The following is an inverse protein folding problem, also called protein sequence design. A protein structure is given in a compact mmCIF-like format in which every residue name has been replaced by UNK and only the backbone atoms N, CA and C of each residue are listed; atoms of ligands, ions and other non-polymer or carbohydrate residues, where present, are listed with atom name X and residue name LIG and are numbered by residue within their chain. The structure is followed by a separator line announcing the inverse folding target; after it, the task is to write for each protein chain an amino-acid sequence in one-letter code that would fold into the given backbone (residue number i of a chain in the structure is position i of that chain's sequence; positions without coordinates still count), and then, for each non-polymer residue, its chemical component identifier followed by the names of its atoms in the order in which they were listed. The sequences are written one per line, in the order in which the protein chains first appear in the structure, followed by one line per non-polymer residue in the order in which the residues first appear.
data_IF_974539474045
#
_entry.id   IF_974539474045
#
_cell.length_a   1.000
_cell.length_b   1.000
_cell.length_c   1.000
_cell.angle_alpha   90.00
_cell.angle_beta   90.00
_cell.angle_gamma   90.00
#
_symmetry.space_group_name_H-M   'P 1'
#
loop_
_entity.id
_entity.type
_entity.pdbx_description
1 polymer ?
#
# COMPACT_ATOMS: atom_id res chain seq x y z
N UNK A 1 -8.61 -45.14 -1.39
CA UNK A 1 -7.16 -44.49 -2.44
C UNK A 1 -7.16 -43.11 -1.13
N UNK A 2 -5.37 -43.84 -0.58
CA UNK A 2 -4.73 -43.06 0.77
C UNK A 2 -4.45 -41.87 -0.18
N UNK A 3 -4.60 -40.54 0.41
CA UNK A 3 -3.99 -39.67 0.01
C UNK A 3 -2.72 -39.15 0.68
N UNK A 4 -1.84 -39.50 -0.70
CA UNK A 4 -0.09 -39.60 -0.04
C UNK A 4 -0.21 -38.03 0.91
N UNK A 5 0.43 -37.95 1.58
CA UNK A 5 1.11 -36.69 2.45
C UNK A 5 1.42 -35.64 1.68
N UNK A 6 0.92 -34.45 1.42
CA UNK A 6 1.06 -33.24 0.50
C UNK A 6 2.59 -33.07 1.95
N UNK A 7 3.45 -33.01 0.90
CA UNK A 7 4.75 -32.06 1.70
C UNK A 7 4.40 -30.70 2.40
N UNK A 8 5.39 -30.92 3.12
CA UNK A 8 4.92 -29.60 4.42
C UNK A 8 5.47 -28.68 3.38
N UNK A 9 5.08 -27.74 3.36
CA UNK A 9 4.71 -26.66 2.60
C UNK A 9 5.04 -25.57 3.70
N UNK A 10 6.24 -24.58 3.45
CA UNK A 10 6.62 -23.01 4.32
C UNK A 10 5.80 -22.32 4.20
N UNK A 11 5.74 -20.83 5.16
CA UNK A 11 5.20 -19.83 4.46
C UNK A 11 6.67 -19.36 3.93
N UNK A 12 6.28 -18.58 3.02
CA UNK A 12 7.55 -17.54 1.90
C UNK A 12 7.71 -16.53 3.45
N UNK A 13 8.86 -16.07 3.76
CA UNK A 13 9.40 -14.97 4.15
C UNK A 13 9.17 -13.98 3.56
N UNK A 14 9.20 -12.44 4.12
CA UNK A 14 8.97 -11.41 3.35
C UNK A 14 9.88 -10.95 3.19
N UNK A 15 11.10 -11.21 2.55
CA UNK A 15 12.26 -10.96 1.72
C UNK A 15 12.56 -11.63 1.02
N UNK A 16 11.54 -12.90 0.58
CA UNK A 16 11.92 -14.17 -0.40
C UNK A 16 12.51 -13.55 -1.64
N UNK A 17 11.95 -12.47 -2.21
CA UNK A 17 11.98 -12.16 -3.93
C UNK A 17 12.67 -11.03 -4.05
N UNK A 18 14.14 -11.30 -5.16
CA UNK A 18 14.82 -9.95 -5.29
C UNK A 18 14.20 -9.35 -6.56
N UNK A 19 13.23 -9.99 -7.33
CA UNK A 19 12.26 -9.62 -8.75
C UNK A 19 11.00 -9.95 -8.39
N UNK A 20 10.26 -9.04 -9.30
CA UNK A 20 8.78 -9.20 -9.58
C UNK A 20 8.23 -9.12 -11.11
N UNK A 21 7.70 -9.73 -11.86
CA UNK A 21 7.20 -9.96 -12.96
C UNK A 21 6.22 -9.25 -12.98
N UNK A 22 5.52 -8.54 -13.55
CA UNK A 22 3.96 -7.90 -13.39
C UNK A 22 3.68 -8.13 -14.63
N UNK A 23 2.87 -8.77 -15.02
CA UNK A 23 2.18 -8.61 -16.63
C UNK A 23 0.87 -7.65 -16.35
N UNK A 24 0.24 -6.98 -17.65
CA UNK A 24 -0.89 -6.04 -18.08
C UNK A 24 -0.65 -4.92 -17.27
N UNK A 25 1.12 -4.47 -17.15
CA UNK A 25 0.86 -3.19 -17.01
C UNK A 25 1.27 -2.20 -18.08
N UNK A 26 2.04 -2.66 -18.88
CA UNK A 26 2.61 -2.22 -20.22
C UNK A 26 1.76 -2.41 -21.46
N UNK A 27 1.69 -1.20 -22.60
CA UNK A 27 1.05 -1.11 -23.42
C UNK A 27 2.07 -0.87 -24.40
N UNK A 28 2.45 -1.42 -25.50
CA UNK A 28 3.51 -1.14 -26.94
C UNK A 28 2.47 0.02 -27.67
N UNK A 29 2.88 0.41 -28.77
CA UNK A 29 2.24 0.89 -29.63
C UNK A 29 1.33 0.27 -30.70
N UNK A 30 1.81 -1.09 -30.52
CA UNK A 30 0.93 -2.03 -30.90
C UNK A 30 -0.23 -3.05 -30.46
N UNK A 31 -0.38 -2.59 -28.80
CA UNK A 31 -1.88 -2.65 -27.88
C UNK A 31 -0.83 -4.08 -27.42
N UNK A 32 0.32 -4.66 -27.76
CA UNK A 32 0.63 -6.33 -27.17
C UNK A 32 0.69 -5.53 -25.65
N UNK A 33 0.11 -6.65 -24.81
CA UNK A 33 0.23 -6.70 -23.41
C UNK A 33 2.00 -6.96 -22.92
N UNK A 34 2.83 -6.21 -21.92
CA UNK A 34 3.92 -6.11 -22.08
C UNK A 34 4.06 -6.24 -20.71
N UNK A 35 5.36 -7.03 -20.23
CA UNK A 35 5.57 -7.55 -18.93
C UNK A 35 6.85 -6.35 -18.35
N UNK A 36 6.55 -6.06 -17.46
CA UNK A 36 7.32 -5.38 -16.65
C UNK A 36 8.20 -5.86 -15.59
N UNK A 37 9.58 -5.81 -15.59
CA UNK A 37 10.49 -6.62 -14.48
C UNK A 37 10.92 -5.36 -13.19
N UNK A 38 10.85 -5.33 -12.30
CA UNK A 38 11.07 -5.03 -11.23
C UNK A 38 11.99 -5.33 -9.99
N UNK A 39 12.80 -4.63 -10.04
CA UNK A 39 13.83 -4.98 -8.97
C UNK A 39 13.74 -4.98 -7.45
N UNK A 40 14.14 -5.27 -6.38
CA UNK A 40 13.72 -5.33 -5.14
C UNK A 40 14.55 -3.65 -4.49
N UNK A 41 14.05 -2.89 -3.79
CA UNK A 41 14.80 -1.91 -3.43
C UNK A 41 15.03 -2.28 -1.98
N UNK A 42 16.32 -1.53 -1.65
CA UNK A 42 16.16 -1.92 -0.18
C UNK A 42 15.91 -0.84 1.13
N UNK A 43 15.29 -1.33 1.56
CA UNK A 43 14.35 -0.12 2.50
C UNK A 43 15.10 1.00 2.91
N UNK A 44 15.55 2.14 2.97
CA UNK A 44 16.08 3.29 2.79
C UNK A 44 15.41 3.85 4.43
N UNK A 45 15.98 3.89 5.43
CA UNK A 45 16.05 5.07 6.44
C UNK A 45 15.51 6.29 5.66
N UNK A 46 14.24 6.29 6.60
CA UNK A 46 13.57 7.89 6.77
C UNK A 46 14.07 8.90 7.53
N UNK A 47 14.51 9.84 7.00
CA UNK A 47 14.98 10.82 8.20
C UNK A 47 13.78 11.00 8.93
N UNK A 48 14.16 11.07 10.69
CA UNK A 48 13.06 11.04 11.57
C UNK A 48 12.05 12.88 11.02
N UNK A 49 11.38 12.37 11.41
CA UNK A 49 10.41 13.86 11.30
C UNK A 49 10.37 14.99 12.12
N UNK A 50 11.68 15.72 12.35
CA UNK A 50 12.01 16.42 13.43
C UNK A 50 11.13 17.55 12.99
N UNK A 51 10.33 17.24 13.70
CA UNK A 51 9.42 19.14 14.31
C UNK A 51 10.53 19.51 14.60
N UNK A 52 11.17 20.50 14.40
CA UNK A 52 12.43 21.32 14.22
C UNK A 52 12.31 21.94 15.88
N UNK A 53 12.86 21.45 16.74
CA UNK A 53 12.65 22.34 18.25
C UNK A 53 14.11 21.73 18.72
N UNK A 54 14.70 22.83 18.05
CA UNK A 54 16.49 22.57 18.26
C UNK A 54 17.18 21.67 19.30
N UNK A 55 16.08 21.49 20.94
CA UNK A 55 16.85 21.39 22.16
C UNK A 55 16.53 19.76 21.67
N UNK A 56 15.78 19.22 21.16
CA UNK A 56 15.47 17.63 21.12
C UNK A 56 16.19 17.01 19.99
N UNK A 57 16.69 17.43 18.71
CA UNK A 57 17.81 17.42 17.94
C UNK A 57 18.83 16.57 18.57
N UNK A 58 19.39 17.60 19.60
CA UNK A 58 20.64 17.09 20.18
C UNK A 58 20.61 15.67 20.99
N UNK A 59 19.56 15.42 21.41
CA UNK A 59 19.39 13.96 22.11
C UNK A 59 18.75 12.98 21.49
N UNK A 60 18.47 13.17 20.13
CA UNK A 60 17.87 12.57 19.24
C UNK A 60 18.44 11.73 18.45
N UNK A 61 20.53 12.21 18.31
CA UNK A 61 21.79 11.30 17.46
C UNK A 61 21.88 10.14 18.16
N UNK A 62 21.66 10.01 19.52
CA UNK A 62 21.80 9.17 20.14
C UNK A 62 20.91 8.01 20.24
N UNK A 63 19.98 7.72 19.61
CA UNK A 63 18.22 7.58 20.26
C UNK A 63 17.58 6.61 18.89
N UNK A 64 17.15 5.75 19.27
CA UNK A 64 16.61 4.84 18.03
C UNK A 64 17.40 4.04 16.86
N UNK A 65 18.49 3.43 16.89
CA UNK A 65 19.13 2.43 16.32
C UNK A 65 17.06 1.12 15.81
N UNK A 66 17.20 0.97 14.36
CA UNK A 66 15.67 0.34 14.38
C UNK A 66 16.28 -1.43 15.13
N UNK A 67 15.33 -1.72 15.59
CA UNK A 67 16.00 -3.33 15.94
C UNK A 67 16.26 -4.20 15.06
N UNK A 68 17.16 -5.25 15.15
CA UNK A 68 18.03 -6.32 14.28
C UNK A 68 16.42 -6.72 13.70
N UNK A 69 16.70 -7.09 11.96
CA UNK A 69 15.51 -7.61 11.30
C UNK A 69 15.51 -9.13 11.83
N UNK A 70 14.92 -9.09 11.75
CA UNK A 70 14.11 -10.79 12.16
C UNK A 70 13.92 -11.95 10.77
N UNK A 71 14.27 -11.02 9.74
CA UNK A 71 14.09 -11.74 8.16
C UNK A 71 15.38 -12.49 8.35
N UNK A 72 15.13 -13.58 7.84
CA UNK A 72 16.73 -14.54 6.84
C UNK A 72 16.94 -13.55 6.13
N UNK A 73 18.09 -13.90 5.22
CA UNK A 73 18.67 -13.03 4.49
C UNK A 73 18.43 -12.96 3.36
N UNK A 74 17.99 -11.54 2.23
CA UNK A 74 17.40 -11.40 0.97
C UNK A 74 17.36 -12.85 0.20
N UNK A 75 16.57 -13.30 -0.07
CA UNK A 75 16.06 -14.12 -1.15
C UNK A 75 16.03 -13.75 -2.26
N UNK A 76 16.67 -15.19 -3.66
CA UNK A 76 16.88 -14.91 -4.77
C UNK A 76 15.85 -15.25 -5.78
N UNK A 77 14.91 -15.50 -5.20
CA UNK A 77 13.55 -15.69 -6.17
C UNK A 77 12.60 -14.96 -6.61
N UNK A 78 11.94 -15.00 -7.90
CA UNK A 78 11.63 -14.29 -9.06
C UNK A 78 10.21 -14.63 -8.82
N UNK A 79 9.09 -13.55 -8.65
CA UNK A 79 7.74 -13.74 -8.60
C UNK A 79 7.05 -13.29 -9.72
N UNK A 80 5.87 -14.30 -10.24
CA UNK A 80 5.66 -13.41 -11.79
C UNK A 80 4.11 -13.33 -10.95
N UNK A 81 3.20 -12.28 -11.57
CA UNK A 81 1.96 -11.70 -11.46
C UNK A 81 1.83 -11.33 -12.96
N UNK A 82 -0.14 -11.25 -12.29
CA UNK A 82 -0.74 -10.76 -13.79
C UNK A 82 -1.67 -9.88 -12.65
N UNK A 83 -1.57 -8.56 -13.01
CA UNK A 83 -2.96 -7.57 -12.43
C UNK A 83 -4.24 -8.46 -12.24
N UNK A 84 -5.34 -7.98 -11.52
CA UNK A 84 -6.72 -8.26 -11.06
C UNK A 84 -7.36 -6.98 -11.70
N UNK A 85 -8.45 -7.14 -10.76
CA UNK A 85 -9.15 -5.63 -10.71
C UNK A 85 -8.32 -4.75 -9.98
N UNK A 86 -8.91 -3.14 -10.05
CA UNK A 86 -8.43 -2.73 -8.68
C UNK A 86 -9.24 -3.00 -7.48
N UNK A 87 -8.99 -2.52 -6.23
CA UNK A 87 -9.56 -2.81 -4.93
C UNK A 87 -9.08 -1.11 -4.44
N UNK A 88 -8.86 -0.41 -5.12
CA UNK A 88 -8.82 0.85 -4.10
C UNK A 88 -7.76 1.95 -4.85
N UNK A 89 -7.47 2.87 -4.86
CA UNK A 89 -6.59 4.55 -5.00
C UNK A 89 -6.79 5.46 -4.27
N UNK A 90 -5.54 6.48 -4.27
CA UNK A 90 -5.60 7.42 -3.12
C UNK A 90 -4.62 8.14 -4.38
N UNK A 91 -3.96 9.13 -3.30
CA UNK A 91 -3.18 10.03 -3.90
C UNK A 91 -2.08 9.65 -4.16
N UNK A 92 -1.37 8.55 -3.63
CA UNK A 92 0.18 8.22 -4.42
C UNK A 92 0.22 7.18 -5.22
N UNK A 93 -1.05 6.40 -5.60
CA UNK A 93 -0.87 5.13 -5.79
C UNK A 93 -2.19 4.21 -5.99
N UNK A 94 -2.39 3.43 -7.00
CA UNK A 94 -3.45 2.65 -6.78
C UNK A 94 -3.08 1.10 -6.56
N UNK A 95 -4.19 0.75 -6.03
CA UNK A 95 -3.87 -1.02 -5.29
C UNK A 95 -4.48 -1.59 -6.36
N UNK A 96 -3.98 -2.75 -6.71
CA UNK A 96 -4.56 -3.90 -7.46
C UNK A 96 -5.01 -5.61 -6.83
N UNK A 97 -5.55 -6.59 -7.32
CA UNK A 97 -5.47 -7.88 -6.90
C UNK A 97 -4.56 -8.43 -7.68
N UNK A 98 -3.55 -9.33 -6.95
CA UNK A 98 -2.44 -9.44 -7.53
C UNK A 98 -2.46 -11.26 -7.98
N UNK A 99 -2.89 -11.83 -9.07
CA UNK A 99 -2.86 -13.13 -9.63
C UNK A 99 -1.84 -13.87 -9.50
N UNK A 100 -0.96 -14.85 -9.26
CA UNK A 100 0.13 -15.70 -9.50
C UNK A 100 0.45 -16.22 -10.33
N UNK A 101 1.16 -16.28 -11.46
CA UNK A 101 1.68 -17.00 -12.64
C UNK A 101 3.18 -17.83 -12.03
N UNK A 102 2.26 -19.13 -11.43
CA UNK A 102 3.29 -20.16 -11.02
C UNK A 102 4.26 -20.75 -12.03
N UNK A 103 3.93 -21.04 -12.85
CA UNK A 103 4.80 -21.67 -14.29
C UNK A 103 5.70 -20.52 -14.70
N UNK A 104 5.59 -19.55 -14.71
CA UNK A 104 6.86 -17.92 -14.70
C UNK A 104 7.53 -17.85 -13.59
N UNK A 105 7.10 -18.21 -12.36
CA UNK A 105 7.88 -17.96 -11.28
C UNK A 105 9.20 -19.05 -10.72
N UNK A 106 9.58 -18.24 -9.74
CA UNK A 106 10.63 -19.51 -9.18
C UNK A 106 9.84 -21.16 -8.50
N UNK A 107 10.81 -22.25 -9.18
CA UNK A 107 10.35 -23.50 -9.20
C UNK A 107 9.88 -23.28 -7.53
N UNK A 108 10.95 -22.98 -6.72
CA UNK A 108 10.74 -23.42 -5.13
C UNK A 108 9.26 -22.54 -4.32
N UNK A 109 8.58 -21.75 -5.34
CA UNK A 109 7.65 -21.55 -4.78
C UNK A 109 6.55 -22.65 -4.53
N UNK A 110 6.39 -23.45 -5.42
CA UNK A 110 5.55 -24.27 -5.33
C UNK A 110 5.67 -25.11 -4.41
N UNK A 111 6.31 -24.95 -3.45
CA UNK A 111 6.89 -25.79 -2.07
C UNK A 111 6.71 -24.31 -0.63
N UNK A 112 6.56 -23.52 -1.09
CA UNK A 112 5.99 -22.37 -0.66
C UNK A 112 4.32 -21.96 -0.14
N UNK A 113 4.02 -21.37 0.75
CA UNK A 113 2.51 -20.86 1.20
C UNK A 113 2.83 -19.81 0.87
N UNK A 114 1.93 -19.05 -0.23
CA UNK A 114 1.61 -17.68 -0.26
C UNK A 114 0.75 -17.29 -0.23
N UNK A 115 -0.14 -15.69 0.88
CA UNK A 115 -1.10 -15.93 0.98
C UNK A 115 -1.67 -14.85 -0.18
N UNK A 116 -3.11 -14.30 -0.29
CA UNK A 116 -3.30 -13.76 -1.57
C UNK A 116 -2.81 -12.14 -1.57
N UNK A 117 -2.52 -11.77 -2.73
CA UNK A 117 -1.55 -11.03 -2.79
C UNK A 117 -2.12 -9.54 -3.54
N UNK A 118 -1.80 -8.19 -3.51
CA UNK A 118 -1.81 -7.09 -3.61
C UNK A 118 -0.68 -6.16 -4.24
N UNK A 119 -0.99 -5.73 -5.54
CA UNK A 119 -0.03 -5.00 -5.68
C UNK A 119 -0.64 -3.39 -5.78
N UNK A 120 0.25 -2.31 -4.82
CA UNK A 120 0.45 -1.04 -5.00
C UNK A 120 1.24 -0.49 -5.98
N UNK A 121 0.79 0.20 -6.81
CA UNK A 121 2.05 0.63 -7.72
C UNK A 121 1.63 2.37 -7.82
N UNK A 122 2.54 2.89 -8.01
CA UNK A 122 2.83 4.53 -8.16
C UNK A 122 2.06 4.86 -9.24
N UNK A 123 1.92 6.08 -9.20
CA UNK A 123 1.46 7.22 -10.17
C UNK A 123 3.06 7.95 -10.59
N UNK A 124 2.26 8.39 -11.80
CA UNK A 124 3.20 8.76 -12.80
C UNK A 124 3.72 9.86 -12.39
N UNK A 125 4.93 10.43 -12.43
CA UNK A 125 6.20 11.32 -11.33
C UNK A 125 6.13 11.42 -9.96
N UNK A 126 5.82 9.93 -9.36
CA UNK A 126 5.31 9.80 -7.98
C UNK A 126 6.07 8.76 -7.67
N UNK A 127 6.88 7.85 -8.11
CA UNK A 127 8.25 6.86 -8.46
C UNK A 127 8.25 7.12 -6.66
N UNK A 128 9.16 8.33 -6.32
CA UNK A 128 9.19 8.49 -4.65
C UNK A 128 8.56 8.16 -3.67
N UNK A 129 6.88 8.20 -3.74
CA UNK A 129 5.64 8.52 -2.97
C UNK A 129 5.67 7.05 -2.27
N UNK A 130 6.02 5.88 -2.83
CA UNK A 130 6.24 4.54 -2.10
C UNK A 130 7.43 4.01 -1.55
N UNK A 131 8.26 5.12 -1.32
CA UNK A 131 9.86 4.74 -0.71
C UNK A 131 9.33 5.01 0.98
N UNK A 132 9.22 6.24 1.46
CA UNK A 132 8.36 6.32 2.52
C UNK A 132 7.64 5.33 3.36
N UNK A 133 6.90 4.63 2.76
CA UNK A 133 6.04 3.59 2.86
C UNK A 133 6.59 1.90 2.74
N UNK A 134 7.35 2.06 1.92
CA UNK A 134 8.18 0.76 2.23
C UNK A 134 8.98 0.85 3.11
N UNK A 135 9.56 1.75 3.88
CA UNK A 135 10.54 1.98 4.78
C UNK A 135 9.56 1.61 6.23
N UNK A 136 8.26 2.48 6.55
CA UNK A 136 7.42 2.53 7.31
C UNK A 136 7.23 0.69 7.47
N UNK A 137 7.16 0.13 6.78
CA UNK A 137 6.67 -1.60 6.62
C UNK A 137 8.13 -2.00 7.17
N UNK A 138 9.49 -1.56 6.40
CA UNK A 138 10.60 -2.28 7.16
C UNK A 138 10.55 -2.15 8.95
N UNK A 139 10.39 -0.67 9.29
CA UNK A 139 10.18 -0.23 10.61
C UNK A 139 9.31 -1.31 11.65
N UNK A 140 8.20 -1.53 11.01
CA UNK A 140 6.84 -2.21 11.32
C UNK A 140 7.10 -3.67 11.30
N UNK A 141 8.35 -4.08 10.69
CA UNK A 141 8.63 -5.88 10.57
C UNK A 141 8.12 -6.88 11.65
N UNK A 142 7.97 -6.48 12.91
CA UNK A 142 7.38 -7.62 14.03
C UNK A 142 6.39 -7.18 14.09
N UNK A 143 5.04 -6.11 13.57
CA UNK A 143 3.63 -6.06 13.33
C UNK A 143 3.16 -6.75 12.09
N UNK A 144 3.95 -7.21 11.20
CA UNK A 144 3.52 -7.77 9.98
C UNK A 144 2.96 -9.11 9.41
N UNK A 145 1.83 -9.03 9.39
CA UNK A 145 0.98 -10.65 9.37
C UNK A 145 0.38 -10.76 11.25
N UNK A 146 0.08 -9.90 11.80
CA UNK A 146 -0.52 -9.94 13.02
C UNK A 146 -1.74 -8.87 12.60
N UNK A 147 -0.97 -7.35 12.62
CA UNK A 147 -1.81 -6.30 12.66
C UNK A 147 -1.73 -5.55 11.77
N UNK A 148 -0.86 -5.52 10.94
CA UNK A 148 -0.50 -4.76 9.31
C UNK A 148 -0.21 -6.51 8.14
N UNK A 149 -0.47 -5.74 7.10
CA UNK A 149 -0.22 -6.70 6.30
C UNK A 149 1.50 -6.91 6.25
N UNK A 150 1.52 -8.09 5.78
CA UNK A 150 3.13 -8.10 5.77
C UNK A 150 3.50 -8.04 4.24
N UNK A 151 4.46 -7.29 4.60
CA UNK A 151 4.59 -6.66 2.94
C UNK A 151 6.02 -7.16 2.18
N UNK A 152 5.79 -7.56 1.10
CA UNK A 152 7.29 -8.95 0.03
C UNK A 152 7.85 -7.66 -0.07
N UNK A 153 8.10 -6.31 -0.34
CA UNK A 153 9.15 -5.76 -0.82
C UNK A 153 8.84 -4.23 -1.37
N UNK A 154 9.62 -3.76 -1.52
CA UNK A 154 9.75 -2.14 -2.11
C UNK A 154 10.20 -2.57 -3.73
N UNK A 155 9.63 -2.52 -4.66
CA UNK A 155 10.10 -2.82 -5.98
C UNK A 155 10.35 -1.58 -6.71
N UNK A 156 11.15 -1.55 -7.36
CA UNK A 156 11.43 -0.18 -8.94
C UNK A 156 11.57 -0.83 -10.62
N UNK A 157 10.88 -0.24 -11.68
CA UNK A 157 11.46 -0.68 -12.82
C UNK A 157 11.14 0.59 -13.67
N UNK A 158 12.39 0.50 -14.42
CA UNK A 158 12.45 1.63 -15.75
C UNK A 158 11.83 1.07 -16.66
N UNK A 159 10.71 1.96 -16.80
CA UNK A 159 9.64 2.02 -18.42
C UNK A 159 10.10 2.81 -19.24
N UNK A 160 9.96 1.82 -20.88
CA UNK A 160 10.64 2.26 -21.19
C UNK A 160 9.87 3.50 -22.20
N UNK A 161 10.26 4.32 -22.92
CA UNK A 161 9.32 5.95 -23.13
C UNK A 161 8.79 5.72 -24.54
N UNK A 162 8.78 4.21 -25.26
CA UNK A 162 8.02 4.10 -26.08
C UNK A 162 6.75 3.22 -25.60
N UNK A 163 6.98 2.71 -24.32
CA UNK A 163 5.58 2.05 -23.67
C UNK A 163 4.58 3.18 -22.86
N UNK A 164 3.13 2.72 -23.16
CA UNK A 164 2.22 3.25 -21.87
C UNK A 164 2.07 2.62 -21.06
N UNK A 165 2.28 2.97 -19.94
CA UNK A 165 1.90 2.26 -18.27
C UNK A 165 -0.01 2.16 -18.28
N UNK A 166 -0.03 1.17 -17.91
CA UNK A 166 -1.99 1.21 -18.46
C UNK A 166 -2.16 2.08 -17.00
N UNK A 167 -1.74 1.18 -15.71
CA UNK A 167 -1.80 2.38 -14.33
C UNK A 167 -2.31 3.66 -14.65
N UNK A 168 -1.71 4.20 -15.29
CA UNK A 168 -1.47 6.05 -15.75
C UNK A 168 -2.80 6.32 -16.48
N UNK A 169 -3.15 5.65 -17.45
CA UNK A 169 -3.50 5.97 -19.02
C UNK A 169 -4.78 6.35 -18.35
N UNK A 170 -5.94 5.68 -17.78
CA UNK A 170 -7.41 5.60 -16.88
C UNK A 170 -7.39 7.02 -16.83
N UNK A 171 -6.55 7.39 -16.42
CA UNK A 171 -6.79 8.91 -15.33
C UNK A 171 -6.97 9.75 -16.31
N UNK A 172 -7.32 10.30 -17.41
CA UNK A 172 -7.61 11.38 -18.57
C UNK A 172 -7.43 12.66 -17.53
N UNK A 173 -6.57 12.89 -16.27
CA UNK A 173 -6.29 14.12 -15.90
C UNK A 173 -5.35 15.01 -16.33
N UNK A 174 -4.97 16.17 -16.57
CA UNK A 174 -4.13 16.48 -16.74
C UNK A 174 -2.69 16.52 -15.50
N UNK A 175 -1.86 16.61 -15.60
CA UNK A 175 -0.75 16.28 -15.04
C UNK A 175 -0.81 17.56 -13.49
N UNK A 176 -1.36 18.88 -13.60
CA UNK A 176 -1.35 19.99 -13.03
C UNK A 176 -2.04 20.10 -11.87
N UNK A 177 -3.16 19.08 -11.72
CA UNK A 177 -4.04 19.47 -10.95
C UNK A 177 -4.41 18.46 -9.10
N UNK A 178 -2.98 17.30 -9.16
CA UNK A 178 -3.00 16.44 -7.91
C UNK A 178 -2.19 16.60 -7.39
N UNK A 179 -1.07 17.20 -7.60
CA UNK A 179 0.08 16.99 -6.85
C UNK A 179 0.48 17.91 -6.30
N UNK A 180 -0.11 18.29 -5.48
CA UNK A 180 0.31 19.50 -4.03
C UNK A 180 1.39 19.77 -4.32
N UNK A 181 2.20 21.31 -4.68
CA UNK A 181 3.72 21.60 -4.76
C UNK A 181 3.86 21.10 -3.30
N UNK A 182 3.77 21.04 -2.28
CA UNK A 182 4.15 20.24 -0.72
C UNK A 182 4.30 19.19 -1.04
N UNK A 183 3.71 17.62 -1.38
CA UNK A 183 3.56 16.78 -1.91
C UNK A 183 5.16 16.03 -2.18
N UNK A 184 5.12 17.01 -3.69
CA UNK A 184 6.60 17.58 -4.37
C UNK A 184 7.78 17.56 -3.08
N UNK A 185 8.08 19.04 -2.30
CA UNK A 185 8.47 19.57 -1.49
C UNK A 185 9.08 18.70 -0.17
N UNK A 186 7.84 18.02 0.23
CA UNK A 186 7.89 16.75 1.19
C UNK A 186 8.38 15.80 1.08
N UNK A 187 8.89 15.14 -0.69
CA UNK A 187 8.87 13.90 -0.56
C UNK A 187 10.44 13.89 -1.33
N UNK A 188 10.94 15.17 -1.90
CA UNK A 188 12.46 15.56 -1.99
C UNK A 188 13.30 15.25 -1.27
N UNK A 189 13.71 13.91 -1.15
CA UNK A 189 15.12 13.28 -0.81
C UNK A 189 16.13 14.52 -2.31
N UNK A 190 16.79 13.78 -1.58
CA UNK A 190 18.32 14.60 -2.23
C UNK A 190 18.58 13.83 -3.69
N UNK A 191 17.89 13.01 -4.11
CA UNK A 191 17.92 12.81 -5.11
C UNK A 191 16.52 11.78 -6.17
N UNK A 192 15.54 12.39 -6.40
CA UNK A 192 14.48 11.98 -7.35
C UNK A 192 15.17 10.94 -8.34
N UNK A 193 13.78 9.98 -8.02
CA UNK A 193 13.94 8.96 -9.03
C UNK A 193 13.66 9.22 -10.28
N UNK A 194 14.07 8.83 -11.63
CA UNK A 194 13.82 9.36 -12.57
C UNK A 194 12.76 8.61 -13.14
N UNK A 195 12.60 10.17 -13.76
CA UNK A 195 10.40 10.63 -14.00
C UNK A 195 9.76 8.54 -14.86
N UNK A 196 10.74 8.33 -15.50
CA UNK A 196 10.71 7.00 -16.41
C UNK A 196 10.38 5.55 -15.60
N UNK A 197 11.05 5.74 -14.20
CA UNK A 197 11.11 4.65 -13.12
C UNK A 197 9.37 4.28 -12.49
N UNK A 198 8.88 3.51 -12.17
CA UNK A 198 7.71 3.02 -11.75
C UNK A 198 7.88 2.41 -10.14
N UNK A 199 7.58 2.61 -9.23
CA UNK A 199 8.35 1.76 -8.00
C UNK A 199 6.46 1.17 -7.70
N UNK A 200 6.59 0.01 -7.21
CA UNK A 200 5.19 -1.13 -6.37
C UNK A 200 5.93 -1.58 -5.06
N UNK A 201 4.83 -1.25 -4.13
CA UNK A 201 4.87 -2.89 -3.58
C UNK A 201 4.02 -3.47 -3.03
N UNK A 202 4.37 -5.04 -2.86
CA UNK A 202 3.71 -6.51 -2.96
C UNK A 202 3.55 -6.53 -1.69
N UNK A 203 2.08 -6.40 -1.19
CA UNK A 203 1.70 -6.29 0.13
C UNK A 203 0.57 -8.18 0.03
N UNK A 204 0.23 -8.50 1.14
CA UNK A 204 -0.67 -9.48 1.66
C UNK A 204 -2.24 -8.80 1.64
N UNK A 205 -3.11 -9.58 0.84
CA UNK A 205 -4.09 -9.17 0.65
C UNK A 205 -4.74 -9.34 2.75
N UNK A 206 -5.33 -8.16 2.60
CA UNK A 206 -6.03 -7.82 4.19
C UNK A 206 -7.68 -7.55 3.57
N UNK A 207 -8.31 -7.80 4.73
CA UNK A 207 -9.52 -7.17 4.53
C UNK A 207 -10.74 -7.81 3.84
N UNK A 208 -10.94 -9.02 3.72
CA UNK A 208 -11.57 -9.35 2.65
C UNK A 208 -13.35 -8.96 3.08
N UNK A 209 -14.54 -9.69 2.47
CA UNK A 209 -15.90 -9.55 2.67
C UNK A 209 -15.70 -10.03 4.29
N UNK A 210 -15.55 -9.51 5.37
CA UNK A 210 -16.51 -9.99 6.71
C UNK A 210 -17.72 -10.02 6.02
N UNK A 211 -18.26 -11.01 5.83
CA UNK A 211 -19.62 -11.13 5.85
C UNK A 211 -20.51 -10.29 6.88
N UNK A 212 -20.47 -9.67 7.04
CA UNK A 212 -21.81 -9.54 8.06
C UNK A 212 -22.98 -9.78 7.39
N UNK A 213 -23.09 -11.11 8.54
CA UNK A 213 -24.88 -11.59 7.89
C UNK A 213 -25.65 -11.08 8.15
N UNK A 214 -26.36 -10.21 7.27
CA UNK A 214 -27.35 -8.72 7.27
C UNK A 214 -28.08 -9.44 8.70
N UNK A 215 -27.99 -8.56 9.78
CA UNK A 215 -29.31 -9.10 11.07
C UNK A 215 -30.85 -8.60 10.31
N UNK A 216 -31.45 -9.98 10.37
CA UNK A 216 -32.93 -9.30 9.74
C UNK A 216 -33.15 -7.97 10.34
N UNK A 217 -33.44 -7.38 9.99
CA UNK A 217 -34.22 -6.17 10.26
C UNK A 217 -35.21 -6.44 11.69
N UNK A 218 -34.31 -6.46 12.41
CA UNK A 218 -35.32 -6.88 13.77
C UNK A 218 -36.01 -5.31 14.26
N UNK A 219 -37.67 -5.15 13.85
CA UNK A 219 -38.42 -4.42 13.97
C UNK A 219 -37.74 -3.42 14.99
N UNK A 220 -37.07 -2.00 15.29
CA UNK A 220 -36.86 -1.27 16.60
C UNK A 220 -38.39 -1.02 16.47
N UNK A 221 -39.36 -1.81 17.24
CA UNK A 221 -40.63 -1.06 17.78
C UNK A 221 -40.63 -0.68 19.34
N UNK A 222 -40.17 0.75 19.13
CA UNK A 222 -40.44 1.51 20.13
C UNK A 222 -39.71 1.54 21.81
N UNK A 223 -38.66 2.71 21.99
CA UNK A 223 -39.28 3.52 23.22
C UNK A 223 -38.20 4.08 23.51
N UNK A 224 -37.66 5.06 22.97
CA UNK A 224 -37.68 6.26 24.01
C UNK A 224 -38.75 7.74 24.38
N UNK A 225 -38.59 7.91 25.40
CA UNK A 225 -39.43 8.81 25.23
C UNK A 225 -38.86 10.62 25.07
N UNK A 226 -39.40 11.04 24.37
CA UNK A 226 -39.16 12.31 23.98
C UNK A 226 -38.97 13.46 25.02
N UNK A 227 -37.77 13.59 25.49
CA UNK A 227 -37.60 14.47 26.31
C UNK A 227 -37.45 16.11 25.50
N UNK A 228 -38.06 16.71 26.25
CA UNK A 228 -38.63 17.93 25.32
C UNK A 228 -37.44 19.04 25.55
N UNK A 229 -36.66 19.62 24.58
CA UNK A 229 -35.59 20.30 25.05
C UNK A 229 -36.41 21.55 25.93
N UNK A 230 -35.62 22.07 26.86
CA UNK A 230 -36.08 24.08 27.50
C UNK A 230 -35.82 24.86 26.49
N UNK A 231 -36.84 25.45 26.73
CA UNK A 231 -37.43 26.76 25.62
C UNK A 231 -35.92 27.76 26.16
N UNK A 232 -35.61 28.51 24.99
CA UNK A 232 -35.31 29.51 25.13
C UNK A 232 -33.21 29.40 24.88
N UNK A 233 -32.80 29.14 24.08
CA UNK A 233 -31.41 29.68 23.33
C UNK A 233 -31.40 30.06 21.19
N UNK A 234 -31.85 30.76 21.47
CA UNK A 234 -31.69 31.41 19.52
C UNK A 234 -30.20 31.95 19.85
N UNK A 235 -29.44 30.83 19.09
CA UNK A 235 -28.30 31.05 18.48
C UNK A 235 -28.00 31.14 17.06
N UNK A 236 -28.55 32.38 16.30
CA UNK A 236 -28.66 32.52 14.92
C UNK A 236 -27.21 32.25 14.22
N UNK A 237 -26.33 31.56 14.24
CA UNK A 237 -25.01 31.73 13.52
C UNK A 237 -24.81 30.88 12.24
N UNK A 238 -25.50 31.38 11.03
CA UNK A 238 -25.10 31.15 9.75
C UNK A 238 -23.08 31.29 9.38
N UNK A 239 -22.56 30.35 9.38
CA UNK A 239 -21.51 29.93 9.45
C UNK A 239 -20.91 28.19 8.55
N UNK A 240 -20.99 28.42 7.40
CA UNK A 240 -20.34 27.34 6.76
C UNK A 240 -19.11 27.26 6.64
N UNK A 241 -18.33 26.61 7.53
CA UNK A 241 -17.17 26.17 7.92
C UNK A 241 -17.23 24.81 7.30
N UNK A 242 -16.64 24.32 6.06
CA UNK A 242 -15.83 22.93 5.29
C UNK A 242 -14.27 23.28 5.99
N UNK A 243 -14.54 22.69 6.91
CA UNK A 243 -13.28 22.02 7.61
C UNK A 243 -12.64 20.56 6.36
N UNK A 244 -12.24 21.04 5.73
CA UNK A 244 -11.19 20.16 4.99
C UNK A 244 -9.86 19.37 5.76
N UNK A 245 -10.03 18.62 6.55
CA UNK A 245 -8.49 18.36 7.30
C UNK A 245 -7.78 17.50 6.56
N UNK A 246 -6.13 18.38 6.45
CA UNK A 246 -4.93 17.62 5.52
C UNK A 246 -4.56 16.74 6.67
N UNK A 247 -3.54 15.98 6.36
CA UNK A 247 -2.80 14.57 7.05
C UNK A 247 -3.48 13.76 7.73
N UNK A 248 -4.19 12.75 7.46
CA UNK A 248 -3.56 11.50 8.13
C UNK A 248 -2.85 10.23 7.17
N UNK A 249 -2.27 9.70 7.60
CA UNK A 249 -1.36 8.70 7.07
C UNK A 249 -2.65 7.54 7.11
N UNK A 250 -2.92 7.44 5.70
CA UNK A 250 -4.33 6.32 5.66
C UNK A 250 -3.69 5.07 5.58
N UNK A 251 -2.96 4.13 6.98
CA UNK A 251 -3.14 3.10 7.45
C UNK A 251 -4.27 2.56 6.60
N UNK A 252 -4.28 1.38 5.80
CA UNK A 252 -5.45 0.23 5.31
C UNK A 252 -5.78 -0.08 7.05
N UNK A 253 -6.41 0.43 8.09
CA UNK A 253 -7.68 -0.51 9.28
C UNK A 253 -8.48 0.32 8.62
N UNK A 254 -9.74 -0.26 8.34
CA UNK A 254 -10.99 -0.31 7.49
C UNK A 254 -11.78 0.74 8.99
N UNK A 255 -12.23 2.04 9.27
CA UNK A 255 -12.64 2.07 10.42
C UNK A 255 -13.84 1.08 11.16
N UNK A 256 -13.35 1.52 11.81
CA UNK A 256 -14.19 0.51 13.15
C UNK A 256 -15.41 1.67 13.25
N UNK A 257 -16.33 2.03 12.47
CA UNK A 257 -17.29 3.29 12.63
C UNK A 257 -18.25 2.19 13.92
N UNK A 258 -17.75 2.95 15.28
CA UNK A 258 -19.13 2.91 15.93
C UNK A 258 -20.50 3.88 15.26
N UNK A 259 -21.33 2.66 15.08
CA UNK A 259 -22.80 2.97 14.98
C UNK A 259 -23.54 4.08 16.48
N UNK A 260 -23.79 5.67 16.45
CA UNK A 260 -24.61 5.58 17.17
C UNK A 260 -26.14 5.26 16.59
#
# INVERSE_FOLDING_TARGET
MSQSPEPNKSPAPGNAFCKVRLGGVGYGTRKDAYELTFSRRPAEPNPPLLIPIPSLVAQLDSAHKPPPSTQPPDGRLTLSLKLGREIGHGRAGRVYEAHLDLPKSSRKLKDMILPSLVVKICRKGQSNALLPEGQTYADMEPLQGHVIPRCYGLYTAAVPDDWRFGPWEEEGMIESDWTPSDYIRANVKTEPLALNVVTILILERVGGHIGVKKHSKRTRTQFYPRRRPPAGIDLTVSGSLTFTNPSEPIFFIAPLREIQ
#
